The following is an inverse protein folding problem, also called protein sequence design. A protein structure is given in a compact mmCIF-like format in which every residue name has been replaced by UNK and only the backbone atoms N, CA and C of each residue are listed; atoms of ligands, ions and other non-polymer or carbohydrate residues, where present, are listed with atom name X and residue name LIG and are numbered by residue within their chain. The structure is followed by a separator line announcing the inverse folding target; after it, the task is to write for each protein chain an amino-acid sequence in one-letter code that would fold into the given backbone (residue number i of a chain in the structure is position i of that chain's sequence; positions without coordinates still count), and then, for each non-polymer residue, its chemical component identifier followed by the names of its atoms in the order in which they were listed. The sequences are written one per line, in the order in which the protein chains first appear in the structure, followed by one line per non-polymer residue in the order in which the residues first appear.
data_IF_457312514129
#
_entry.id   IF_457312514129
#
_cell.length_a   1.000
_cell.length_b   1.000
_cell.length_c   1.000
_cell.angle_alpha   90.00
_cell.angle_beta   90.00
_cell.angle_gamma   90.00
#
_symmetry.space_group_name_H-M   'P 1'
#
loop_
_entity.id
_entity.type
_entity.pdbx_description
1 polymer ?
#
# COMPACT_ATOMS: atom_id res chain seq x y z
N UNK A 1 26.00 8.61 3.35
CA UNK A 1 27.50 7.63 2.84
C UNK A 1 27.06 6.48 1.82
N UNK A 2 27.86 6.81 0.80
CA UNK A 2 27.38 5.43 -0.17
C UNK A 2 28.69 5.12 -0.50
N UNK A 3 28.93 3.83 -0.95
CA UNK A 3 31.06 3.60 -1.70
C UNK A 3 30.22 2.60 -2.53
N UNK A 4 30.55 3.18 -3.97
CA UNK A 4 29.99 2.07 -5.57
C UNK A 4 32.03 1.20 -5.66
N UNK A 5 31.43 -0.02 -5.66
CA UNK A 5 32.49 -1.26 -5.07
C UNK A 5 32.43 -1.84 -6.88
N UNK A 6 33.74 -1.46 -7.93
CA UNK A 6 33.17 -1.65 -8.90
C UNK A 6 34.34 -2.84 -9.43
N UNK A 7 34.36 -3.86 -10.19
CA UNK A 7 35.09 -4.11 -10.59
C UNK A 7 36.35 -4.30 -11.26
N UNK A 8 37.89 -4.45 -11.21
CA UNK A 8 39.06 -3.12 -11.45
C UNK A 8 39.11 -3.77 -13.18
N UNK A 9 38.40 -4.54 -13.50
CA UNK A 9 39.12 -5.65 -14.69
C UNK A 9 38.06 -5.02 -15.93
N UNK A 10 36.51 -5.04 -15.26
CA UNK A 10 35.69 -4.80 -16.56
C UNK A 10 35.23 -3.61 -15.92
N UNK A 11 35.54 -3.03 -15.12
CA UNK A 11 34.48 -1.74 -15.01
C UNK A 11 33.42 -1.74 -14.58
N UNK A 12 32.68 -3.18 -14.43
CA UNK A 12 31.50 -3.12 -14.05
C UNK A 12 31.32 -3.12 -12.47
N UNK A 13 29.83 -2.45 -11.91
CA UNK A 13 29.60 -2.62 -10.73
C UNK A 13 28.91 -3.96 -10.05
N UNK A 14 29.79 -3.97 -8.80
CA UNK A 14 30.10 -5.61 -8.31
C UNK A 14 28.81 -5.08 -6.95
N UNK A 15 28.49 -4.24 -5.61
CA UNK A 15 28.08 -4.24 -5.00
C UNK A 15 27.55 -2.76 -4.64
N UNK A 16 26.92 -2.19 -4.14
CA UNK A 16 26.54 -0.71 -3.23
C UNK A 16 27.08 -0.80 -1.58
N UNK A 17 28.06 -0.11 -1.01
CA UNK A 17 27.92 -0.12 0.20
C UNK A 17 27.08 1.10 1.11
N UNK A 18 26.19 0.88 2.08
CA UNK A 18 25.99 2.24 2.68
C UNK A 18 25.69 2.45 3.86
N UNK A 19 25.93 3.15 4.46
CA UNK A 19 26.19 3.49 6.16
C UNK A 19 24.32 4.27 6.40
N UNK A 20 23.90 3.13 7.52
CA UNK A 20 22.41 3.47 7.39
C UNK A 20 22.19 4.62 8.40
N UNK A 21 21.64 5.17 8.92
CA UNK A 21 21.36 6.72 9.76
C UNK A 21 20.84 5.54 11.11
N UNK A 22 21.71 5.93 12.30
CA UNK A 22 21.38 5.65 13.33
C UNK A 22 19.92 5.71 13.82
N UNK A 23 18.83 6.30 13.37
CA UNK A 23 17.66 6.40 13.50
C UNK A 23 17.09 4.89 13.45
N UNK A 24 17.68 4.65 11.82
CA UNK A 24 16.61 3.77 11.43
C UNK A 24 17.37 2.34 12.03
N UNK A 25 18.26 2.35 12.35
CA UNK A 25 19.55 1.17 13.12
C UNK A 25 18.35 1.09 14.80
N UNK A 26 18.31 2.21 15.01
CA UNK A 26 17.78 2.36 16.13
C UNK A 26 15.75 1.75 16.04
N UNK A 27 15.31 2.21 14.84
CA UNK A 27 14.43 1.50 14.67
C UNK A 27 14.05 0.09 14.44
N UNK A 28 14.84 -0.36 13.68
CA UNK A 28 15.02 -1.82 13.70
C UNK A 28 15.18 -2.83 14.77
N UNK A 29 16.23 -1.96 15.41
CA UNK A 29 16.50 -2.93 17.24
C UNK A 29 15.25 -2.72 18.27
N UNK A 30 14.28 -1.58 18.23
CA UNK A 30 13.23 -1.82 18.86
C UNK A 30 11.65 -2.32 17.74
N UNK A 31 12.10 -3.58 17.31
CA UNK A 31 10.75 -4.38 16.32
C UNK A 31 9.52 -3.55 15.94
N UNK A 32 10.15 -1.99 15.96
CA UNK A 32 8.86 -0.80 15.21
C UNK A 32 8.81 -1.57 13.83
N UNK A 33 9.13 -2.38 13.10
CA UNK A 33 8.79 -2.52 12.07
C UNK A 33 8.01 -3.61 11.20
N UNK A 34 7.26 -3.67 10.44
CA UNK A 34 5.65 -4.09 9.88
C UNK A 34 6.21 -4.53 9.08
N UNK A 35 6.11 -5.77 8.67
CA UNK A 35 6.59 -6.84 8.11
C UNK A 35 5.86 -7.08 6.99
N UNK A 36 6.15 -7.19 5.45
CA UNK A 36 5.14 -6.93 4.14
C UNK A 36 4.97 -8.71 3.70
N UNK A 37 4.09 -8.64 3.24
CA UNK A 37 3.83 -10.70 2.47
C UNK A 37 4.33 -10.08 1.51
N UNK A 38 4.53 -11.43 1.18
CA UNK A 38 5.58 -11.53 0.09
C UNK A 38 4.81 -11.64 -1.06
N UNK A 39 3.36 -11.02 -1.32
CA UNK A 39 3.01 -10.67 -2.55
C UNK A 39 2.95 -8.83 -2.65
N UNK A 40 3.02 -8.40 -1.80
CA UNK A 40 3.64 -6.88 -1.52
C UNK A 40 5.01 -6.32 -2.97
N UNK A 41 5.53 -7.31 -3.11
CA UNK A 41 6.72 -7.58 -3.90
C UNK A 41 6.54 -7.53 -5.77
N UNK A 42 5.56 -8.30 -5.46
CA UNK A 42 5.02 -8.50 -6.62
C UNK A 42 4.00 -7.22 -7.24
N UNK A 43 3.63 -6.29 -6.96
CA UNK A 43 3.04 -4.76 -6.58
C UNK A 43 3.76 -4.22 -7.37
N UNK A 44 3.52 -3.63 -8.94
CA UNK A 44 4.25 -2.98 -9.48
C UNK A 44 4.05 -1.40 -9.05
N UNK A 45 2.79 -1.31 -9.51
CA UNK A 45 2.20 0.18 -9.06
C UNK A 45 2.68 0.65 -7.88
N UNK A 46 3.24 2.21 -7.81
CA UNK A 46 3.19 2.89 -6.58
C UNK A 46 2.00 3.06 -5.95
N UNK A 47 0.82 3.49 -6.53
CA UNK A 47 -0.49 3.51 -5.97
C UNK A 47 -0.80 2.10 -4.67
N UNK A 48 -0.96 1.15 -5.73
CA UNK A 48 -1.04 -0.31 -4.95
C UNK A 48 0.13 -0.48 -3.89
N UNK A 49 1.16 -0.45 -3.92
CA UNK A 49 2.50 -0.19 -3.17
C UNK A 49 2.15 0.36 -1.65
N UNK A 50 1.92 1.95 -1.82
CA UNK A 50 1.41 3.05 -0.89
C UNK A 50 0.25 2.95 -0.14
N UNK A 51 -0.85 2.00 -0.78
CA UNK A 51 -1.89 1.92 -0.57
C UNK A 51 -1.69 0.62 0.69
N UNK A 52 -1.36 -0.61 0.60
CA UNK A 52 -1.09 -1.68 0.82
C UNK A 52 -0.14 -1.38 2.06
N UNK A 53 0.93 -0.75 2.26
CA UNK A 53 1.34 0.25 3.46
C UNK A 53 0.32 0.90 4.87
N UNK A 54 -0.32 1.63 4.16
CA UNK A 54 -0.97 2.60 4.78
C UNK A 54 -2.36 1.49 5.01
N UNK A 55 -2.80 0.45 3.97
CA UNK A 55 -3.76 -0.64 5.21
C UNK A 55 -3.03 -1.38 5.84
N UNK A 56 -1.53 -1.78 6.15
CA UNK A 56 -1.27 -2.54 6.79
C UNK A 56 -0.69 -1.75 7.95
N UNK A 57 -0.44 -0.39 7.87
CA UNK A 57 -0.04 0.07 9.53
C UNK A 57 -2.02 0.39 10.16
N UNK A 58 -2.76 0.79 9.11
CA UNK A 58 -4.32 0.95 9.93
C UNK A 58 -5.01 -0.27 10.24
N UNK A 59 -5.09 -1.22 9.59
CA UNK A 59 -6.05 -2.27 9.79
C UNK A 59 -5.22 -2.94 10.75
N UNK A 60 -3.92 -2.87 11.34
CA UNK A 60 -3.21 -3.66 12.72
C UNK A 60 -3.70 -5.00 12.97
N UNK A 61 -4.49 -4.82 14.23
CA UNK A 61 -5.20 -6.29 14.31
C UNK A 61 -6.60 -5.97 14.23
N UNK A 62 -7.34 -4.81 14.09
CA UNK A 62 -8.50 -4.91 13.24
C UNK A 62 -8.66 -5.41 11.96
N UNK A 63 -9.77 -5.89 11.93
CA UNK A 63 -10.54 -6.46 10.57
C UNK A 63 -10.63 -5.43 9.54
N UNK A 64 -11.15 -4.42 9.81
CA UNK A 64 -12.01 -3.76 8.64
C UNK A 64 -11.06 -1.89 9.63
N UNK A 65 -10.65 -1.14 8.23
CA UNK A 65 -10.33 0.31 8.80
C UNK A 65 -11.09 1.10 7.58
N UNK A 66 -11.86 2.41 7.90
CA UNK A 66 -12.15 3.32 6.67
C UNK A 66 -11.46 4.51 7.31
N UNK A 67 -11.26 4.94 5.94
CA UNK A 67 -11.23 6.58 5.85
C UNK A 67 -11.83 7.64 4.68
N UNK A 68 -12.13 8.75 4.98
CA UNK A 68 -12.37 9.33 3.93
C UNK A 68 -10.96 9.75 2.46
N UNK A 69 -12.14 9.77 2.19
CA UNK A 69 -11.12 9.94 0.39
C UNK A 69 -10.17 11.07 0.42
N UNK A 70 -10.12 12.64 0.84
CA UNK A 70 -9.38 13.52 1.22
C UNK A 70 -8.42 13.13 1.85
N UNK A 71 -8.92 12.62 3.23
CA UNK A 71 -7.79 12.30 4.42
C UNK A 71 -6.86 11.47 3.95
N UNK A 72 -7.52 10.16 2.95
CA UNK A 72 -6.29 9.25 2.40
C UNK A 72 -4.96 10.14 1.42
N UNK A 73 -6.00 11.18 0.93
CA UNK A 73 -5.01 11.76 -0.57
C UNK A 73 -3.87 12.40 0.56
N UNK A 74 -3.99 13.07 1.72
CA UNK A 74 -3.47 14.22 2.26
C UNK A 74 -1.75 12.74 2.98
N UNK A 75 -2.45 11.68 3.47
CA UNK A 75 -1.84 10.65 3.83
C UNK A 75 -0.90 10.16 2.72
N UNK A 76 -1.70 10.16 1.54
CA UNK A 76 -0.95 9.28 0.49
C UNK A 76 0.60 10.51 -0.09
N UNK A 77 0.38 11.68 0.30
CA UNK A 77 1.19 12.76 -0.30
C UNK A 77 1.66 12.50 -1.85
N UNK A 78 0.67 12.31 -2.47
CA UNK A 78 0.68 12.57 -4.06
C UNK A 78 0.34 13.97 -4.30
N UNK A 79 1.40 14.34 -5.50
CA UNK A 79 1.49 15.23 -6.29
C UNK A 79 0.01 15.48 -7.80
N UNK A 80 -0.51 14.36 -7.71
CA UNK A 80 -1.53 14.54 -8.76
C UNK A 80 -2.84 14.76 -8.43
N UNK A 81 -3.73 15.49 -9.49
CA UNK A 81 -5.08 16.46 -8.48
C UNK A 81 -5.22 14.89 -8.10
N UNK A 82 -6.78 15.47 -7.01
CA UNK A 82 -7.51 14.53 -6.20
C UNK A 82 -8.59 13.86 -7.40
N UNK A 83 -8.87 14.27 -8.51
CA UNK A 83 -9.98 13.91 -9.48
C UNK A 83 -8.88 12.30 -9.87
N UNK A 84 -7.67 12.56 -10.50
CA UNK A 84 -6.81 11.43 -10.82
C UNK A 84 -6.55 10.40 -9.62
N UNK A 85 -6.27 10.45 -8.31
CA UNK A 85 -6.06 9.94 -7.25
C UNK A 85 -7.51 9.54 -6.86
N UNK A 86 -9.16 9.90 -7.13
CA UNK A 86 -9.98 8.87 -7.02
C UNK A 86 -10.16 8.08 -8.03
N UNK A 87 -9.80 8.26 -9.28
CA UNK A 87 -9.57 7.34 -10.93
C UNK A 87 -9.03 6.08 -10.13
N UNK A 88 -7.81 6.30 -9.35
CA UNK A 88 -6.95 5.35 -9.29
C UNK A 88 -7.64 4.51 -8.04
N UNK A 89 -7.80 5.41 -6.91
CA UNK A 89 -8.68 4.21 -6.01
C UNK A 89 -9.77 3.32 -6.50
N UNK A 90 -10.53 3.81 -7.30
CA UNK A 90 -11.92 3.35 -8.14
C UNK A 90 -11.05 2.13 -9.13
N UNK A 91 -9.75 1.99 -9.62
CA UNK A 91 -9.04 1.23 -10.21
C UNK A 91 -8.85 0.40 -9.61
N UNK A 92 -8.29 0.42 -8.27
CA UNK A 92 -7.94 -0.64 -7.55
C UNK A 92 -8.97 -1.39 -6.79
N UNK A 93 -10.41 -1.10 -6.23
CA UNK A 93 -11.74 -0.89 -5.81
C UNK A 93 -11.99 -2.03 -7.30
N UNK A 94 -11.92 -1.58 -8.35
CA UNK A 94 -12.30 -2.91 -9.77
C UNK A 94 -11.60 -4.08 -9.16
N UNK A 95 -10.06 -3.87 -9.27
CA UNK A 95 -9.17 -4.85 -9.36
C UNK A 95 -8.79 -5.77 -8.47
N UNK A 96 -9.06 -5.63 -7.63
CA UNK A 96 -8.41 -5.94 -6.00
C UNK A 96 -7.44 -6.25 -5.82
N UNK A 97 -6.52 -5.22 -6.33
CA UNK A 97 -4.78 -5.53 -6.73
C UNK A 97 -4.11 -5.58 -5.55
N UNK A 98 -4.64 -5.31 -4.23
CA UNK A 98 -4.02 -5.10 -2.52
C UNK A 98 -4.36 -6.25 -1.89
N UNK A 99 -2.75 -7.12 -1.99
CA UNK A 99 -3.00 -8.68 -1.07
C UNK A 99 -3.16 -8.64 0.27
N UNK A 100 -3.66 -9.33 0.80
CA UNK A 100 -4.57 -9.48 2.46
C UNK A 100 -5.21 -8.46 2.10
N UNK A 101 -6.36 -7.51 1.27
CA UNK A 101 -7.20 -6.55 2.15
C UNK A 101 -7.96 -6.84 0.89
N UNK A 102 -9.54 -6.23 0.62
CA UNK A 102 -10.58 -6.21 -0.36
C UNK A 102 -10.53 -4.66 0.20
N UNK A 103 -11.00 -3.84 -0.87
CA UNK A 103 -11.04 -1.90 -0.77
C UNK A 103 -11.78 -2.07 -1.47
N UNK A 104 -12.68 -1.72 -0.81
CA UNK A 104 -14.36 -1.11 -1.79
C UNK A 104 -14.15 0.79 -1.40
N UNK A 105 -14.31 1.15 -2.48
CA UNK A 105 -14.95 2.54 -2.22
C UNK A 105 -16.61 3.08 -2.57
N UNK A 106 -16.85 3.97 -1.44
CA UNK A 106 -18.20 4.10 -1.33
C UNK A 106 -18.52 5.90 -1.47
N UNK A 107 -19.20 6.22 -2.31
CA UNK A 107 -19.57 7.62 -2.51
C UNK A 107 -20.30 8.21 -1.62
N UNK A 108 -20.09 9.92 -1.54
CA UNK A 108 -20.57 10.27 -0.59
C UNK A 108 -22.28 10.43 -0.44
N UNK A 109 -22.77 9.46 -1.78
CA UNK A 109 -24.39 9.33 -1.76
C UNK A 109 -24.93 8.48 -1.17
N UNK A 110 -24.01 6.89 -1.06
CA UNK A 110 -24.05 5.51 -0.27
C UNK A 110 -23.99 6.01 1.51
N UNK A 111 -22.87 6.60 1.66
CA UNK A 111 -22.40 7.15 3.53
C UNK A 111 -23.10 8.41 3.49
N UNK A 112 -24.09 9.46 3.05
CA UNK A 112 -24.75 10.09 3.13
C UNK A 112 -23.92 10.93 3.81
N UNK A 113 -22.25 11.22 3.87
CA UNK A 113 -21.33 12.34 4.23
C UNK A 113 -20.46 12.19 3.39
N UNK A 114 -19.43 11.95 3.02
CA UNK A 114 -17.89 12.20 2.11
C UNK A 114 -17.73 10.79 1.56
N UNK A 115 -17.21 10.72 0.60
CA UNK A 115 -16.31 10.07 -0.28
C UNK A 115 -15.52 9.25 0.32
N UNK A 116 -15.63 7.74 0.57
CA UNK A 116 -14.29 7.28 1.61
C UNK A 116 -14.16 5.32 1.04
N UNK A 117 -12.95 5.41 1.41
CA UNK A 117 -12.83 3.73 1.27
C UNK A 117 -13.10 2.89 2.44
N UNK A 118 -13.36 1.89 2.50
CA UNK A 118 -13.06 0.82 3.19
C UNK A 118 -12.51 0.02 3.03
N UNK A 119 -11.37 -1.03 3.91
CA UNK A 119 -10.76 -1.85 3.82
C UNK A 119 -10.87 -2.87 4.67
N UNK A 120 -11.33 -4.37 4.03
CA UNK A 120 -11.26 -5.32 4.61
C UNK A 120 -10.22 -6.27 4.63
N UNK A 121 -9.54 -6.68 6.19
CA UNK A 121 -8.20 -7.91 6.24
C UNK A 121 -8.80 -9.21 5.55
N UNK A 122 -8.17 -9.56 4.52
CA UNK A 122 -8.17 -10.68 4.18
C UNK A 122 -7.39 -11.44 3.82
N UNK A 123 -6.63 -12.19 4.90
CA UNK A 123 -5.11 -12.82 4.56
C UNK A 123 -5.48 -14.22 3.78
N UNK A 124 -6.97 -14.88 3.71
CA UNK A 124 -7.17 -16.55 3.05
C UNK A 124 -7.84 -16.19 1.68
N UNK A 125 -8.27 -14.99 1.55
CA UNK A 125 -8.67 -14.37 0.06
C UNK A 125 -10.51 -14.91 0.06
N UNK A 126 -10.91 -15.42 1.29
CA UNK A 126 -12.42 -15.96 0.72
C UNK A 126 -13.41 -14.33 0.60
N UNK A 127 -12.66 -13.51 1.52
CA UNK A 127 -14.07 -12.06 1.03
C UNK A 127 -13.38 -11.59 -0.14
N UNK A 128 -12.26 -11.84 -0.43
CA UNK A 128 -12.04 -11.16 -1.84
C UNK A 128 -12.74 -12.07 -3.46
N UNK A 129 -13.09 -13.32 -3.10
CA UNK A 129 -13.47 -14.36 -4.10
C UNK A 129 -14.76 -13.78 -4.37
N UNK A 130 -16.08 -13.66 -2.80
CA UNK A 130 -17.18 -13.61 -2.96
C UNK A 130 -17.75 -12.57 -3.14
N UNK A 131 -16.59 -11.39 -3.02
CA UNK A 131 -16.62 -9.59 -3.77
C UNK A 131 -16.49 -9.75 -5.27
N UNK A 132 -15.85 -10.45 -5.97
CA UNK A 132 -15.35 -10.84 -7.36
C UNK A 132 -16.66 -11.40 -7.68
N UNK A 133 -17.14 -12.33 -7.60
CA UNK A 133 -18.72 -12.69 -7.81
C UNK A 133 -19.62 -11.91 -7.45
N UNK A 134 -20.08 -11.55 -6.52
CA UNK A 134 -21.20 -10.51 -6.30
C UNK A 134 -21.06 -9.54 -7.58
N UNK A 135 -20.12 -8.53 -7.78
CA UNK A 135 -20.00 -7.81 -8.95
C UNK A 135 -19.66 -8.04 -10.27
N UNK A 136 -19.75 -9.49 -10.63
CA UNK A 136 -19.71 -10.12 -11.82
C UNK A 136 -20.81 -10.47 -11.93
N UNK A 137 -21.99 -10.41 -11.36
CA UNK A 137 -23.56 -10.31 -11.19
C UNK A 137 -24.18 -9.86 -11.33
#
# INVERSE_FOLDING_TARGET
DYDLITDEKTGRMKYVELILPSILFDAVSNNQILTYAPQYFSLRSPYDRRLYELCRKHCGNQSKWEIGLENLYNKFGVKSPLREFRRKIKEIDKKQSIPDYVVTYSTAKETKTVEKIIVYKDKEGSIKEEYKRFKNT
#
